data_IF_153201808957
#
_entry.id   IF_153201808957
#
_cell.length_a   1.000
_cell.length_b   1.000
_cell.length_c   1.000
_cell.angle_alpha   90.00
_cell.angle_beta   90.00
_cell.angle_gamma   90.00
#
_symmetry.space_group_name_H-M   'P 1'
#
loop_
_entity.id
_entity.type
_entity.pdbx_description
1 polymer ?
#
# COMPACT_ATOMS: atom_id res chain seq x y z
N UNK A 1 -35.18 6.34 40.77
CA UNK A 1 -34.71 6.76 42.06
C UNK A 1 -33.35 6.97 42.28
N UNK A 2 -32.80 7.58 43.16
CA UNK A 2 -31.87 7.86 43.66
C UNK A 2 -30.43 7.50 43.34
N UNK A 3 -29.44 8.60 42.66
CA UNK A 3 -28.22 8.41 43.13
C UNK A 3 -27.92 8.61 44.58
N UNK A 4 -26.35 8.23 44.69
CA UNK A 4 -25.57 8.54 46.19
C UNK A 4 -25.59 7.51 47.18
N UNK A 5 -24.53 6.55 47.32
CA UNK A 5 -23.29 6.73 48.31
C UNK A 5 -22.29 6.11 47.60
N UNK A 6 -20.76 6.82 47.89
CA UNK A 6 -19.73 5.89 47.80
C UNK A 6 -19.01 7.38 48.17
N UNK A 7 -18.92 7.20 49.74
CA UNK A 7 -17.70 8.00 50.58
C UNK A 7 -17.66 7.57 51.88
N UNK A 8 -16.18 7.51 52.08
CA UNK A 8 -15.72 7.15 53.46
C UNK A 8 -15.61 5.66 53.97
N UNK A 9 -14.23 5.41 53.94
CA UNK A 9 -13.74 4.80 55.14
C UNK A 9 -11.71 4.85 55.00
N UNK A 10 -10.94 5.08 55.35
CA UNK A 10 -10.62 5.57 56.83
C UNK A 10 -9.37 5.82 56.84
N UNK A 11 -8.21 6.53 57.30
CA UNK A 11 -6.84 6.84 57.16
C UNK A 11 -6.55 5.70 58.65
N UNK A 12 -5.45 4.75 58.22
CA UNK A 12 -4.58 4.30 59.84
C UNK A 12 -2.90 4.77 59.53
N UNK A 13 -2.23 5.52 59.69
CA UNK A 13 -0.68 5.97 59.61
C UNK A 13 0.31 4.99 60.62
N UNK A 14 0.60 4.41 59.88
CA UNK A 14 1.95 3.64 60.72
C UNK A 14 3.39 4.23 60.48
N UNK A 15 3.86 4.90 61.20
CA UNK A 15 5.38 5.15 61.11
C UNK A 15 6.33 4.20 61.36
N UNK A 16 6.97 3.76 60.85
CA UNK A 16 8.52 3.06 61.13
C UNK A 16 9.73 3.53 60.41
N UNK A 17 10.27 4.30 61.15
CA UNK A 17 11.87 4.42 61.04
C UNK A 17 12.31 3.19 60.69
N UNK A 18 13.65 3.34 59.70
CA UNK A 18 14.93 2.86 58.90
C UNK A 18 15.14 2.45 58.14
N UNK A 19 16.60 3.19 58.11
CA UNK A 19 17.94 3.17 57.74
C UNK A 19 17.86 3.22 56.09
N UNK A 20 18.47 4.20 55.28
CA UNK A 20 19.47 4.20 54.16
C UNK A 20 19.65 3.16 53.84
N UNK A 21 19.31 2.54 52.39
CA UNK A 21 19.91 1.77 51.54
C UNK A 21 19.39 2.61 49.56
N UNK A 22 20.91 3.24 49.87
CA UNK A 22 21.39 3.87 48.20
C UNK A 22 20.98 2.59 47.05
N UNK A 23 20.24 2.44 46.70
CA UNK A 23 20.04 1.70 45.17
C UNK A 23 20.04 2.49 44.44
N UNK A 24 21.21 1.94 43.97
CA UNK A 24 22.20 2.73 42.40
C UNK A 24 20.59 2.23 41.16
N UNK A 25 20.23 3.36 40.63
CA UNK A 25 19.15 3.15 39.82
C UNK A 25 19.56 2.55 38.26
N UNK A 26 19.35 1.25 38.57
CA UNK A 26 20.05 0.41 37.13
C UNK A 26 19.09 1.29 36.24
N UNK A 27 19.61 2.39 35.69
CA UNK A 27 18.96 2.98 33.93
C UNK A 27 19.61 1.96 33.11
N UNK A 28 18.32 0.76 32.47
CA UNK A 28 18.09 -0.06 31.95
C UNK A 28 18.10 0.82 30.59
N UNK A 29 19.48 1.16 29.51
CA UNK A 29 19.66 2.03 28.50
C UNK A 29 18.30 1.23 27.64
N UNK A 30 17.10 1.56 27.23
CA UNK A 30 16.55 1.32 25.95
C UNK A 30 17.39 1.58 24.79
N UNK A 31 17.91 0.44 24.40
CA UNK A 31 18.37 0.51 23.24
C UNK A 31 17.06 0.33 22.31
N UNK A 32 17.14 2.05 21.75
CA UNK A 32 16.43 2.37 20.15
C UNK A 32 17.08 1.16 19.17
N UNK A 33 16.42 0.13 19.09
CA UNK A 33 16.94 -0.40 17.67
C UNK A 33 16.08 0.19 16.68
N UNK A 34 17.78 0.45 16.02
CA UNK A 34 17.46 1.67 14.81
C UNK A 34 16.51 1.06 13.83
N UNK A 35 15.92 1.95 13.60
CA UNK A 35 15.01 1.36 12.29
C UNK A 35 15.71 1.07 11.14
N UNK A 36 14.97 -0.33 10.45
CA UNK A 36 15.67 -0.62 9.69
C UNK A 36 15.99 0.15 7.97
N UNK A 37 16.69 0.59 7.62
CA UNK A 37 17.05 0.84 6.48
C UNK A 37 17.35 0.56 5.50
N UNK A 38 16.63 0.79 3.79
CA UNK A 38 16.72 -0.11 2.51
C UNK A 38 17.52 0.89 2.11
N UNK A 39 18.09 0.76 0.36
CA UNK A 39 18.87 1.44 -0.61
C UNK A 39 20.12 1.87 0.12
N UNK A 40 21.01 1.16 0.97
CA UNK A 40 22.12 1.58 1.24
C UNK A 40 21.98 2.29 2.21
N UNK A 41 20.57 2.55 3.21
CA UNK A 41 20.79 3.66 4.20
C UNK A 41 19.74 4.50 3.84
N UNK A 42 19.41 5.00 2.91
CA UNK A 42 18.78 6.01 1.83
C UNK A 42 17.32 5.93 2.89
N UNK A 43 16.92 5.14 2.14
CA UNK A 43 15.15 5.07 2.78
C UNK A 43 14.69 4.02 3.95
N UNK A 44 13.92 4.56 4.88
CA UNK A 44 13.46 4.15 5.50
C UNK A 44 12.60 2.84 5.17
N UNK A 45 11.90 2.95 4.22
CA UNK A 45 11.32 2.04 3.11
C UNK A 45 11.72 1.02 2.30
N UNK A 46 11.21 -0.53 1.86
CA UNK A 46 11.66 -1.10 0.86
C UNK A 46 11.12 0.03 -0.29
N UNK A 47 12.00 -0.25 -1.50
CA UNK A 47 10.96 0.71 -2.95
C UNK A 47 10.98 -0.33 -3.82
N UNK A 48 9.80 0.27 -4.03
CA UNK A 48 8.70 -1.34 -5.17
C UNK A 48 8.82 -0.73 -6.60
N UNK A 49 9.02 -1.53 -7.66
CA UNK A 49 8.93 -1.16 -8.77
C UNK A 49 7.56 -1.63 -9.44
N UNK A 50 6.56 -1.22 -9.61
CA UNK A 50 5.29 -1.58 -10.26
C UNK A 50 5.65 -1.81 -11.38
N UNK A 51 4.91 -2.87 -12.15
CA UNK A 51 5.22 -3.18 -13.64
C UNK A 51 4.23 -2.57 -14.99
N UNK A 52 3.70 -1.56 -14.86
CA UNK A 52 3.02 -0.51 -15.21
C UNK A 52 4.16 0.30 -15.56
N UNK A 53 5.15 0.54 -14.83
CA UNK A 53 6.03 1.50 -15.13
C UNK A 53 6.92 1.28 -16.20
N UNK A 54 7.32 -0.43 -16.87
CA UNK A 54 8.03 -0.78 -17.68
C UNK A 54 7.18 -1.73 -18.35
N UNK A 55 5.84 -1.46 -18.80
CA UNK A 55 5.00 -2.07 -19.27
C UNK A 55 5.31 -3.33 -20.64
N UNK A 56 5.35 -2.59 -21.59
CA UNK A 56 6.43 -3.52 -22.90
C UNK A 56 6.82 -4.66 -22.40
N UNK A 57 7.67 -4.53 -21.22
CA UNK A 57 8.26 -5.97 -21.25
C UNK A 57 7.67 -6.80 -20.91
N UNK A 58 8.22 -8.49 -21.12
CA UNK A 58 7.70 -9.65 -20.34
C UNK A 58 7.47 -9.54 -18.78
N UNK A 59 6.72 -10.47 -18.03
CA UNK A 59 7.26 -10.32 -16.87
C UNK A 59 8.25 -10.79 -15.85
N UNK A 60 9.04 -12.10 -17.06
CA UNK A 60 10.11 -12.20 -16.66
C UNK A 60 11.27 -11.52 -16.92
N UNK A 61 11.24 -10.43 -18.00
CA UNK A 61 12.23 -9.31 -17.90
C UNK A 61 11.53 -8.19 -16.97
N UNK A 62 10.51 -8.35 -16.97
CA UNK A 62 10.16 -7.18 -15.81
C UNK A 62 10.89 -7.42 -14.39
N UNK A 63 11.26 -8.99 -13.65
CA UNK A 63 11.47 -9.25 -12.32
C UNK A 63 13.46 -8.73 -12.83
N UNK A 64 14.15 -9.72 -13.79
CA UNK A 64 15.34 -9.31 -13.92
C UNK A 64 15.86 -6.92 -13.98
N UNK A 65 14.81 -6.86 -14.72
CA UNK A 65 14.81 -5.48 -14.67
C UNK A 65 14.76 -4.75 -13.26
N UNK A 66 13.90 -5.23 -12.70
CA UNK A 66 13.72 -4.54 -11.07
C UNK A 66 14.88 -4.60 -10.24
N UNK A 67 15.43 -6.41 -10.59
CA UNK A 67 16.44 -6.24 -9.71
C UNK A 67 18.16 -6.18 -10.12
N UNK A 68 17.84 -5.57 -11.37
CA UNK A 68 19.24 -5.35 -11.67
C UNK A 68 19.56 -3.85 -11.85
N UNK A 69 18.10 -3.22 -11.90
CA UNK A 69 17.80 -1.46 -11.29
C UNK A 69 18.44 -1.43 -9.52
N UNK A 70 18.15 -2.44 -9.33
CA UNK A 70 18.24 -2.26 -7.73
C UNK A 70 17.44 -1.92 -6.81
N UNK A 71 16.17 -2.15 -6.92
CA UNK A 71 14.54 -2.10 -5.83
C UNK A 71 14.74 -3.45 -5.24
N UNK A 72 14.52 -3.20 -4.14
CA UNK A 72 13.72 -4.04 -2.86
C UNK A 72 12.58 -5.01 -3.35
N UNK A 73 11.86 -4.62 -4.33
CA UNK A 73 10.42 -5.19 -4.50
C UNK A 73 9.76 -5.09 -5.77
N UNK A 74 8.99 -6.00 -6.26
CA UNK A 74 8.35 -5.93 -7.57
C UNK A 74 6.98 -6.15 -7.38
N UNK A 75 5.84 -5.24 -7.73
CA UNK A 75 5.05 -5.44 -7.61
C UNK A 75 3.80 -5.48 -9.67
N UNK A 76 3.53 -7.06 -9.47
CA UNK A 76 2.48 -7.65 -11.02
C UNK A 76 1.72 -7.09 -11.09
N UNK A 77 0.49 -7.44 -11.82
CA UNK A 77 -0.36 -6.89 -12.32
C UNK A 77 -0.76 -8.30 -12.06
N UNK A 78 -2.34 -8.81 -12.23
CA UNK A 78 -2.98 -10.27 -12.42
C UNK A 78 -3.23 -10.77 -13.52
N UNK A 79 -2.90 -9.86 -14.44
CA UNK A 79 -3.28 -10.17 -15.74
C UNK A 79 -1.84 -10.81 -16.61
N UNK A 80 -0.85 -10.10 -15.87
CA UNK A 80 0.54 -10.97 -16.02
C UNK A 80 0.37 -12.17 -15.67
N UNK A 81 0.28 -12.71 -14.76
CA UNK A 81 0.14 -13.73 -14.33
C UNK A 81 -0.50 -14.92 -14.74
N UNK A 82 -1.82 -14.41 -15.39
CA UNK A 82 -2.76 -15.20 -15.85
C UNK A 82 -2.00 -15.34 -17.02
N UNK A 83 -1.64 -14.35 -17.83
CA UNK A 83 -0.87 -14.73 -18.95
C UNK A 83 0.24 -15.65 -18.67
N UNK A 84 1.13 -15.21 -18.08
CA UNK A 84 2.10 -16.06 -17.51
C UNK A 84 1.86 -18.05 -17.15
N UNK A 85 0.65 -18.13 -16.45
CA UNK A 85 0.26 -19.72 -16.21
C UNK A 85 -0.53 -20.17 -17.70
N UNK A 86 -1.26 -19.17 -18.08
CA UNK A 86 -1.43 -19.43 -19.58
C UNK A 86 -0.57 -20.28 -20.37
N UNK A 87 0.59 -19.92 -20.43
CA UNK A 87 1.75 -19.78 -20.80
C UNK A 87 2.80 -21.10 -20.76
N UNK A 88 2.05 -21.80 -19.87
CA UNK A 88 2.61 -22.94 -19.72
C UNK A 88 3.80 -22.74 -18.02
N UNK A 89 3.55 -21.11 -17.45
CA UNK A 89 4.51 -21.02 -16.57
C UNK A 89 4.29 -21.67 -15.16
N UNK A 90 4.94 -21.83 -14.19
CA UNK A 90 4.48 -21.91 -13.21
C UNK A 90 5.01 -20.77 -12.11
N UNK A 91 3.86 -20.25 -11.02
CA UNK A 91 3.99 -19.32 -10.37
C UNK A 91 4.82 -19.30 -8.83
N UNK A 92 4.89 -20.65 -8.39
CA UNK A 92 5.47 -21.01 -6.97
C UNK A 92 7.13 -21.01 -7.66
N UNK A 93 7.07 -21.22 -8.74
CA UNK A 93 8.70 -21.27 -9.20
C UNK A 93 8.97 -19.70 -9.19
N UNK A 94 8.34 -19.21 -9.77
CA UNK A 94 8.27 -17.70 -10.38
C UNK A 94 8.75 -16.58 -9.17
N UNK A 95 8.02 -17.42 -8.19
CA UNK A 95 7.97 -16.58 -6.99
C UNK A 95 9.50 -17.25 -6.23
N UNK A 96 9.70 -18.32 -6.45
CA UNK A 96 11.54 -18.48 -5.79
C UNK A 96 12.21 -17.79 -6.76
N UNK A 97 11.78 -17.98 -8.62
CA UNK A 97 12.77 -16.39 -9.08
C UNK A 97 12.83 -15.48 -8.73
N UNK A 98 11.56 -14.73 -8.14
CA UNK A 98 12.21 -13.14 -7.93
C UNK A 98 12.72 -13.42 -6.51
N UNK A 99 12.32 -14.09 -5.61
CA UNK A 99 13.00 -14.49 -4.38
C UNK A 99 14.90 -14.50 -4.23
N UNK A 100 15.52 -15.63 -5.30
CA UNK A 100 16.72 -15.42 -5.50
C UNK A 100 17.07 -14.08 -6.66
N UNK A 101 16.46 -13.52 -6.67
CA UNK A 101 17.02 -11.92 -7.48
C UNK A 101 17.28 -11.38 -6.49
N UNK A 102 16.86 -11.67 -5.01
CA UNK A 102 16.69 -10.88 -4.17
C UNK A 102 15.49 -9.68 -4.13
N UNK A 103 14.58 -9.89 -4.41
CA UNK A 103 13.03 -9.22 -4.42
C UNK A 103 12.22 -9.62 -3.91
N UNK A 104 11.30 -8.95 -3.54
CA UNK A 104 9.86 -9.78 -3.31
C UNK A 104 8.68 -9.21 -3.66
N UNK A 105 7.30 -9.50 -2.81
CA UNK A 105 5.70 -9.24 -3.90
C UNK A 105 5.53 -8.12 -2.65
N UNK A 106 5.32 -7.47 -2.32
CA UNK A 106 4.70 -6.89 -1.47
C UNK A 106 3.04 -6.53 -1.74
N UNK A 107 2.52 -6.57 -3.19
CA UNK A 107 1.28 -6.54 -3.87
C UNK A 107 1.25 -7.10 -5.27
N UNK A 108 0.26 -7.51 -5.58
CA UNK A 108 -0.65 -7.70 -6.74
C UNK A 108 -1.56 -6.88 -7.26
N UNK A 109 -1.41 -6.30 -8.40
CA UNK A 109 -2.90 -4.92 -8.96
C UNK A 109 -3.61 -6.07 -9.16
N UNK A 110 -4.84 -6.31 -8.74
CA UNK A 110 -5.62 -7.62 -9.20
C UNK A 110 -7.12 -7.79 -9.16
N UNK A 111 -7.80 -7.35 -7.82
CA UNK A 111 -9.17 -7.63 -8.12
C UNK A 111 -10.53 -6.75 -8.47
N UNK A 112 -10.23 -6.56 -9.72
CA UNK A 112 -11.17 -5.79 -10.47
C UNK A 112 -12.52 -5.62 -10.41
N UNK A 113 -12.94 -6.55 -9.99
CA UNK A 113 -14.70 -7.37 -9.98
C UNK A 113 -15.14 -7.80 -8.56
N UNK A 114 -14.28 -7.72 -7.90
CA UNK A 114 -14.31 -8.17 -6.30
C UNK A 114 -15.75 -7.79 -5.56
N UNK A 115 -15.81 -6.48 -5.58
CA UNK A 115 -16.79 -5.42 -5.14
C UNK A 115 -17.95 -5.37 -6.02
N UNK A 116 -18.77 -5.93 -6.71
CA UNK A 116 -19.79 -5.50 -7.79
C UNK A 116 -21.06 -4.86 -6.87
N UNK A 117 -22.08 -4.30 -7.45
CA UNK A 117 -23.02 -3.60 -6.96
C UNK A 117 -24.47 -5.05 -6.62
N UNK A 118 -24.41 -5.85 -6.89
CA UNK A 118 -25.39 -6.64 -6.08
C UNK A 118 -24.84 -7.74 -5.53
N UNK A 119 -25.99 -8.64 -5.18
CA UNK A 119 -25.57 -10.04 -4.63
C UNK A 119 -25.34 -10.88 -5.19
N UNK A 120 -25.86 -11.29 -6.47
CA UNK A 120 -25.82 -12.05 -7.29
C UNK A 120 -24.39 -11.73 -8.24
N UNK A 121 -24.15 -11.02 -8.59
CA UNK A 121 -23.01 -10.47 -9.15
C UNK A 121 -21.41 -10.93 -8.53
N UNK A 122 -21.65 -10.23 -7.03
CA UNK A 122 -20.52 -10.88 -5.92
C UNK A 122 -20.69 -12.00 -6.30
N UNK A 123 -21.56 -13.14 -5.80
CA UNK A 123 -21.91 -14.66 -5.78
C UNK A 123 -20.84 -15.20 -7.38
N UNK A 124 -20.97 -14.77 -8.52
CA UNK A 124 -20.92 -15.13 -9.96
C UNK A 124 -19.17 -14.47 -9.80
N UNK A 125 -18.91 -13.92 -9.01
CA UNK A 125 -17.16 -13.11 -9.15
C UNK A 125 -16.60 -13.83 -7.89
N UNK A 126 -16.81 -15.03 -7.05
CA UNK A 126 -16.21 -15.26 -6.30
C UNK A 126 -15.21 -16.24 -6.41
N UNK A 127 -15.52 -16.78 -7.89
CA UNK A 127 -14.57 -18.09 -8.77
C UNK A 127 -13.12 -17.47 -8.95
N UNK A 128 -13.31 -16.34 -10.00
CA UNK A 128 -12.29 -15.70 -10.41
C UNK A 128 -11.88 -14.94 -9.02
N UNK A 129 -12.22 -14.13 -8.30
CA UNK A 129 -11.59 -13.45 -7.03
C UNK A 129 -10.32 -14.50 -6.33
N UNK A 130 -10.99 -15.82 -5.77
CA UNK A 130 -10.41 -16.71 -5.37
C UNK A 130 -9.13 -17.40 -6.19
N UNK A 131 -9.45 -17.25 -7.80
CA UNK A 131 -7.78 -17.59 -8.68
C UNK A 131 -7.14 -16.50 -8.52
N UNK A 132 -7.40 -15.31 -8.54
CA UNK A 132 -6.49 -14.38 -8.45
C UNK A 132 -5.56 -14.50 -7.06
N UNK A 133 -6.48 -14.65 -6.22
CA UNK A 133 -6.26 -14.57 -4.68
C UNK A 133 -4.81 -15.86 -4.64
N UNK A 134 -5.44 -16.95 -4.77
CA UNK A 134 -4.27 -17.76 -5.40
C UNK A 134 -3.30 -17.57 -6.09
N UNK A 135 -3.58 -16.87 -7.28
CA UNK A 135 -1.97 -16.68 -8.30
C UNK A 135 -0.96 -15.67 -7.31
N UNK A 136 -1.65 -14.38 -6.91
CA UNK A 136 -0.67 -13.43 -5.82
C UNK A 136 -0.37 -14.41 -4.48
N UNK A 137 -0.85 -15.35 -4.12
CA UNK A 137 -0.19 -16.26 -2.70
C UNK A 137 0.47 -16.86 -3.01
N UNK A 138 1.00 -17.29 -5.08
CA UNK A 138 1.51 -18.89 -5.19
C UNK A 138 3.51 -17.69 -5.32
N UNK A 139 3.29 -16.33 -5.83
CA UNK A 139 3.93 -15.79 -5.96
C UNK A 139 4.87 -15.00 -4.99
N UNK A 140 3.89 -15.47 -3.84
CA UNK A 140 4.45 -15.00 -2.41
C UNK A 140 4.09 -13.59 -1.93
N UNK A 141 3.15 -12.88 -2.67
CA UNK A 141 2.69 -11.31 -2.42
C UNK A 141 1.77 -11.38 -0.82
N UNK A 142 2.43 -10.05 -0.72
CA UNK A 142 1.29 -9.95 0.81
C UNK A 142 -0.28 -9.76 0.90
N UNK A 143 -0.19 -8.52 -0.24
CA UNK A 143 -1.30 -8.09 -0.06
C UNK A 143 -2.28 -8.14 -1.79
N UNK A 144 -3.27 -7.92 -1.76
CA UNK A 144 -3.99 -8.25 -3.49
C UNK A 144 -4.86 -6.65 -3.83
N UNK A 145 -4.32 -5.82 -4.24
CA UNK A 145 -5.19 -4.63 -4.52
C UNK A 145 -6.62 -4.62 -4.98
N UNK A 146 -7.51 -4.03 -4.48
CA UNK A 146 -8.86 -4.20 -4.43
C UNK A 146 -9.52 -3.26 -4.85
N UNK A 147 -10.22 -2.98 -6.10
CA UNK A 147 -11.16 -1.68 -6.67
C UNK A 147 -12.32 -1.71 -6.95
N UNK A 148 -12.94 -1.17 -5.77
CA UNK A 148 -14.23 -1.09 -5.37
C UNK A 148 -14.93 -0.85 -7.26
N UNK A 149 -15.11 -1.77 -7.81
CA UNK A 149 -15.91 -1.40 -9.00
C UNK A 149 -17.43 -1.59 -9.36
N UNK A 150 -18.40 -1.09 -8.29
CA UNK A 150 -19.72 -0.55 -8.51
C UNK A 150 -20.24 0.13 -10.17
N UNK A 151 -20.20 -0.73 -10.55
CA UNK A 151 -20.27 -0.53 -12.19
C UNK A 151 -21.89 0.26 -11.80
N UNK A 152 -22.02 1.41 -12.41
CA UNK A 152 -23.28 2.23 -12.06
C UNK A 152 -23.41 3.18 -11.08
N UNK A 153 -24.74 4.31 -10.84
CA UNK A 153 -24.63 5.23 -10.13
C UNK A 153 -25.24 4.62 -8.70
N UNK A 154 -25.20 3.17 -8.32
CA UNK A 154 -25.45 3.47 -6.89
C UNK A 154 -23.49 2.81 -5.74
N UNK A 155 -23.57 3.96 -5.72
CA UNK A 155 -22.09 4.11 -4.47
C UNK A 155 -22.82 3.72 -3.18
N UNK A 156 -22.73 2.49 -2.59
CA UNK A 156 -23.33 2.06 -1.21
C UNK A 156 -22.44 1.36 -0.55
N UNK A 157 -21.82 2.62 0.18
CA UNK A 157 -20.58 2.29 1.08
C UNK A 157 -20.80 1.26 2.42
N UNK A 158 -21.92 0.75 2.95
CA UNK A 158 -22.20 -0.70 3.95
C UNK A 158 -22.39 -2.01 2.96
N UNK A 159 -23.09 -1.65 1.90
CA UNK A 159 -22.66 -2.74 0.78
C UNK A 159 -21.15 -3.09 0.60
N UNK A 160 -20.63 -2.21 0.08
CA UNK A 160 -19.06 -2.51 -0.44
C UNK A 160 -18.15 -2.75 0.86
N UNK A 161 -18.51 -2.32 2.01
CA UNK A 161 -17.73 -2.69 3.62
C UNK A 161 -18.12 -3.91 3.75
N UNK A 162 -19.40 -4.87 3.98
CA UNK A 162 -19.89 -5.76 3.82
C UNK A 162 -18.92 -7.16 2.98
N UNK A 163 -18.85 -6.55 1.59
CA UNK A 163 -18.43 -7.34 0.58
C UNK A 163 -16.67 -7.56 0.32
N UNK A 164 -16.33 -6.59 0.65
CA UNK A 164 -14.72 -5.81 1.23
C UNK A 164 -14.75 -6.89 2.36
N UNK A 165 -15.30 -7.03 3.77
CA UNK A 165 -15.13 -7.94 4.82
C UNK A 165 -14.93 -9.07 4.48
N UNK A 166 -15.95 -9.53 3.31
CA UNK A 166 -16.22 -10.95 2.77
C UNK A 166 -15.04 -11.51 1.78
N UNK A 167 -14.84 -10.99 1.26
CA UNK A 167 -13.20 -10.82 0.58
C UNK A 167 -11.95 -10.68 1.76
N UNK A 168 -12.18 -10.13 2.35
CA UNK A 168 -11.02 -10.22 3.78
C UNK A 168 -11.07 -11.87 3.88
N UNK A 169 -12.08 -11.73 4.46
CA UNK A 169 -12.34 -13.80 4.99
C UNK A 169 -11.47 -14.55 4.34
N UNK A 170 -11.80 -14.29 3.09
CA UNK A 170 -11.63 -15.41 1.50
C UNK A 170 -9.80 -15.92 2.02
N UNK A 171 -9.68 -13.93 1.23
CA UNK A 171 -7.76 -13.95 1.27
C UNK A 171 -7.38 -14.45 2.73
N UNK A 172 -7.63 -14.18 3.59
CA UNK A 172 -6.80 -14.40 4.92
C UNK A 172 -7.06 -15.82 5.46
N UNK A 173 -8.15 -16.43 5.19
CA UNK A 173 -7.82 -17.98 5.62
C UNK A 173 -8.39 -19.08 3.99
N UNK A 174 -8.22 -19.08 2.67
CA UNK A 174 -7.77 -19.68 1.89
C UNK A 174 -6.62 -19.51 1.35
N UNK A 175 -6.04 -18.18 1.44
CA UNK A 175 -4.86 -18.06 0.59
C UNK A 175 -3.95 -17.30 1.56
N UNK A 176 -3.74 -16.30 2.96
CA UNK A 176 -2.94 -15.91 3.58
C UNK A 176 -2.80 -14.56 2.74
N UNK A 177 -3.76 -14.32 1.94
CA UNK A 177 -3.06 -12.77 0.96
C UNK A 177 -4.50 -11.73 1.76
N UNK A 178 -4.06 -10.79 1.99
CA UNK A 178 -4.55 -9.27 2.13
C UNK A 178 -5.37 -8.72 1.41
N UNK A 179 -6.53 -8.48 1.13
CA UNK A 179 -6.99 -7.10 -0.11
C UNK A 179 -6.99 -6.16 0.19
N UNK A 180 -6.57 -5.65 -0.31
CA UNK A 180 -6.52 -3.80 -0.31
C UNK A 180 -6.73 -3.38 -0.62
N UNK A 181 -7.67 -2.19 -0.38
CA UNK A 181 -8.90 -0.86 -1.33
C UNK A 181 -7.87 0.06 -1.68
N UNK A 182 -8.16 0.20 -2.95
CA UNK A 182 -7.33 1.14 -3.76
C UNK A 182 -8.89 1.94 -3.91
N UNK A 183 -7.99 3.73 -4.22
CA UNK A 183 -9.31 4.47 -4.64
C UNK A 183 -8.49 5.22 -5.80
N UNK A 184 -9.55 5.06 -6.84
CA UNK A 184 -9.05 5.70 -8.03
C UNK A 184 -10.38 6.89 -8.75
N UNK A 185 -10.04 8.09 -9.22
CA UNK A 185 -10.15 8.61 -10.45
C UNK A 185 -11.85 8.76 -10.70
N UNK A 186 -11.85 7.39 -11.61
CA UNK A 186 -12.78 7.01 -12.30
C UNK A 186 -13.53 6.20 -12.37
N UNK A 187 -13.28 5.79 -10.78
CA UNK A 187 -14.03 4.58 -9.94
C UNK A 187 -15.16 5.22 -8.85
N UNK A 188 -15.99 4.49 -8.54
CA UNK A 188 -16.95 5.18 -7.41
C UNK A 188 -16.58 5.55 -6.29
N UNK A 189 -15.18 4.75 -5.59
CA UNK A 189 -14.45 5.52 -5.03
C UNK A 189 -13.73 5.97 -5.02
N UNK A 190 -13.49 7.32 -5.29
CA UNK A 190 -12.57 8.08 -5.53
C UNK A 190 -11.35 8.90 -4.39
N UNK A 191 -11.62 8.81 -3.30
CA UNK A 191 -10.97 9.57 -2.57
C UNK A 191 -10.25 8.70 -1.20
N UNK A 192 -9.23 8.96 -0.56
CA UNK A 192 -8.59 8.33 0.27
C UNK A 192 -9.63 7.97 1.48
N UNK A 193 -10.68 9.58 1.86
CA UNK A 193 -11.39 9.30 2.95
C UNK A 193 -12.59 7.83 2.30
N UNK A 194 -12.90 8.00 1.01
CA UNK A 194 -13.94 7.18 1.01
C UNK A 194 -13.96 5.79 1.35
N UNK A 195 -12.25 5.46 1.12
CA UNK A 195 -12.04 3.76 0.90
C UNK A 195 -11.63 3.80 2.55
N UNK A 196 -10.84 4.84 3.42
CA UNK A 196 -10.96 4.96 4.66
C UNK A 196 -12.54 4.27 5.33
N UNK A 197 -13.35 4.91 4.73
CA UNK A 197 -14.62 5.04 5.15
C UNK A 197 -14.82 3.68 5.32
N UNK A 198 -14.93 3.00 3.84
CA UNK A 198 -15.32 1.93 3.71
C UNK A 198 -14.40 0.59 4.14
N UNK A 199 -13.06 0.82 4.72
CA UNK A 199 -12.20 0.15 5.28
C UNK A 199 -12.77 0.01 6.94
N UNK A 200 -12.78 1.45 7.74
CA UNK A 200 -13.75 1.08 9.13
C UNK A 200 -15.47 0.53 9.04
N UNK A 201 -15.93 0.49 8.34
CA UNK A 201 -16.97 0.17 8.34
C UNK A 201 -17.19 -1.08 7.85
N UNK A 202 -16.46 -2.15 7.25
CA UNK A 202 -15.87 -3.32 7.07
C UNK A 202 -15.73 -3.84 8.19
N UNK A 203 -15.24 -3.21 9.53
CA UNK A 203 -15.11 -3.74 11.11
C UNK A 203 -14.07 -4.94 11.17
N UNK A 204 -13.10 -4.78 10.63
CA UNK A 204 -12.62 -5.69 10.29
C UNK A 204 -10.90 -5.37 10.56
N UNK A 205 -9.79 -6.45 11.59
CA UNK A 205 -8.89 -5.35 12.16
C UNK A 205 -7.40 -5.24 10.50
N UNK A 206 -7.91 -6.47 9.81
CA UNK A 206 -6.86 -6.64 8.93
C UNK A 206 -7.50 -5.37 7.32
N UNK A 207 -8.11 -4.92 7.20
CA UNK A 207 -9.01 -3.95 6.31
C UNK A 207 -7.87 -2.81 6.29
N UNK A 208 -7.33 -2.53 5.15
CA UNK A 208 -6.33 -1.74 4.70
C UNK A 208 -6.78 -0.66 3.37
N UNK A 209 -5.90 0.32 2.96
CA UNK A 209 -6.17 0.90 1.79
C UNK A 209 -4.43 0.86 1.45
N UNK A 210 -4.42 1.77 0.22
CA UNK A 210 -3.36 1.59 -1.01
C UNK A 210 -3.24 3.10 -0.94
N UNK A 211 -2.77 3.93 -0.81
CA UNK A 211 -3.15 5.66 -0.70
C UNK A 211 -2.00 5.80 -2.26
N UNK A 212 -2.45 6.50 -3.15
CA UNK A 212 -1.58 6.49 -4.54
C UNK A 212 -1.36 8.44 -4.53
N UNK A 213 0.15 8.71 -4.43
CA UNK A 213 0.18 10.01 -4.69
C UNK A 213 -0.70 11.03 -5.98
N UNK A 214 -0.50 10.06 -7.01
CA UNK A 214 -1.22 10.91 -8.19
C UNK A 214 -3.14 10.62 -8.10
N UNK A 215 -3.60 10.03 -7.63
CA UNK A 215 -4.79 9.58 -7.33
C UNK A 215 -5.45 10.71 -6.25
N UNK A 216 -4.43 10.62 -5.04
CA UNK A 216 -4.94 11.86 -4.03
C UNK A 216 -4.81 13.57 -4.47
N UNK A 217 -4.35 13.57 -5.65
CA UNK A 217 -4.26 14.99 -6.14
C UNK A 217 -4.85 15.03 -7.13
N UNK A 218 -5.56 13.81 -8.20
CA UNK A 218 -6.44 14.37 -8.90
C UNK A 218 -8.18 13.59 -9.71
N UNK A 219 -7.78 13.49 -7.78
CA UNK A 219 -9.25 13.04 -7.52
C UNK A 219 -9.55 14.23 -6.27
N UNK A 220 -8.79 15.50 -6.45
CA UNK A 220 -9.20 16.37 -5.40
C UNK A 220 -9.08 16.58 -4.37
N UNK A 221 -8.84 14.71 -3.25
CA UNK A 221 -9.00 14.81 -1.82
C UNK A 221 -8.06 15.18 -1.08
N UNK A 222 -6.97 16.16 -1.73
CA UNK A 222 -5.71 16.35 -1.33
C UNK A 222 -5.13 15.21 -0.27
N UNK A 223 -3.78 16.11 0.34
CA UNK A 223 -2.86 15.13 1.14
C UNK A 223 -3.41 15.35 2.55
N UNK A 224 -3.89 15.88 3.22
CA UNK A 224 -3.86 16.44 4.49
C UNK A 224 -4.25 15.11 5.17
N UNK A 225 -5.35 14.45 4.84
CA UNK A 225 -6.58 13.03 4.93
C UNK A 225 -5.26 11.92 5.67
N UNK A 226 -3.75 11.84 5.18
CA UNK A 226 -2.55 11.28 5.37
C UNK A 226 -2.21 10.95 7.19
N UNK A 227 -2.69 12.32 7.44
CA UNK A 227 -1.87 12.62 8.61
C UNK A 227 -2.49 11.92 9.52
N UNK A 228 -3.75 11.96 9.18
CA UNK A 228 -5.25 11.28 10.41
C UNK A 228 -5.46 9.48 10.05
N UNK A 229 -4.35 9.17 9.28
CA UNK A 229 -4.39 7.52 9.30
C UNK A 229 -3.23 6.66 10.10
N UNK A 230 -3.39 5.80 10.56
CA UNK A 230 -2.13 4.95 11.18
C UNK A 230 -1.59 4.03 10.19
N UNK A 231 -0.58 4.32 10.11
CA UNK A 231 0.65 3.47 8.66
C UNK A 231 0.30 1.70 8.65
N UNK A 232 -0.31 1.36 9.98
CA UNK A 232 -1.05 -0.15 10.02
C UNK A 232 -2.13 -0.15 8.89
N UNK A 233 -2.77 0.91 8.81
CA UNK A 233 -4.09 1.09 7.70
C UNK A 233 -3.53 1.01 6.55
N UNK A 234 -1.96 0.94 6.05
CA UNK A 234 -1.54 1.31 4.46
C UNK A 234 -0.49 -0.18 4.27
N UNK A 235 -1.35 -0.50 3.46
CA UNK A 235 -0.49 -1.79 2.77
C UNK A 235 0.62 -1.88 2.36
N UNK A 236 0.08 -1.01 1.01
CA UNK A 236 2.03 0.12 0.40
C UNK A 236 1.18 1.34 0.02
N UNK A 237 2.44 2.18 -0.38
CA UNK A 237 2.22 3.90 -0.45
C UNK A 237 2.29 3.91 -2.22
N UNK A 238 1.56 3.96 -3.20
CA UNK A 238 1.87 4.05 -4.58
C UNK A 238 2.46 5.99 -4.90
N UNK A 239 3.73 5.71 -5.34
CA UNK A 239 4.24 6.62 -5.58
C UNK A 239 4.85 7.27 -7.01
N UNK A 240 4.29 8.47 -7.11
CA UNK A 240 4.61 9.43 -8.57
C UNK A 240 4.30 10.82 -8.36
N UNK A 241 4.41 11.52 -9.93
CA UNK A 241 4.31 12.55 -9.63
C UNK A 241 3.50 13.31 -10.48
N UNK A 242 2.98 14.39 -10.82
CA UNK A 242 2.32 15.13 -11.70
C UNK A 242 3.05 15.91 -12.31
N UNK A 243 3.11 16.29 -14.01
CA UNK A 243 3.89 16.78 -14.63
C UNK A 243 3.79 18.50 -14.43
N UNK A 244 4.83 19.19 -14.51
CA UNK A 244 4.82 20.93 -14.15
C UNK A 244 3.96 21.70 -14.96
N UNK A 245 3.65 21.20 -16.00
CA UNK A 245 2.50 21.99 -17.48
C UNK A 245 1.47 20.84 -17.31
N UNK A 246 0.51 20.33 -16.26
CA UNK A 246 -0.38 19.74 -16.37
C UNK A 246 -1.35 20.55 -17.36
N UNK A 247 -2.55 19.23 -18.15
CA UNK A 247 -3.75 20.17 -18.56
C UNK A 247 -4.63 20.24 -16.81
N UNK A 248 -5.62 20.42 -17.48
CA UNK A 248 -6.60 20.87 -16.36
C UNK A 248 -6.82 19.56 -15.55
N UNK A 249 -7.48 19.21 -14.14
CA UNK A 249 -7.03 18.08 -13.40
C UNK A 249 -8.06 17.33 -13.79
N UNK A 250 -9.19 17.51 -14.72
CA UNK A 250 -10.12 16.85 -14.70
C UNK A 250 -9.61 15.74 -16.29
N UNK A 251 -9.20 16.17 -17.09
CA UNK A 251 -8.03 15.72 -18.06
C UNK A 251 -7.16 14.69 -17.86
N UNK A 252 -6.70 14.96 -16.50
CA UNK A 252 -5.27 14.42 -15.86
C UNK A 252 -5.72 12.53 -15.87
N UNK A 253 -5.48 11.58 -16.47
CA UNK A 253 -5.26 10.44 -16.75
C UNK A 253 -3.90 10.11 -16.46
N UNK A 254 -3.68 8.66 -16.02
CA UNK A 254 -2.93 7.63 -15.54
C UNK A 254 -1.71 8.12 -16.31
N UNK A 255 -1.91 7.89 -17.70
CA UNK A 255 -0.67 8.29 -18.92
C UNK A 255 0.20 9.35 -18.37
N UNK A 256 -0.21 10.27 -17.74
CA UNK A 256 0.24 11.40 -17.32
C UNK A 256 1.05 11.53 -16.26
N UNK A 257 1.15 10.44 -15.30
CA UNK A 257 2.06 10.52 -14.59
C UNK A 257 3.73 10.81 -14.84
N UNK A 258 4.08 11.43 -13.73
CA UNK A 258 5.72 11.51 -13.99
C UNK A 258 6.78 11.27 -12.99
N UNK A 259 7.98 10.69 -13.48
CA UNK A 259 9.13 10.76 -12.34
C UNK A 259 9.26 11.40 -10.71
N UNK A 260 9.06 10.99 -10.03
CA UNK A 260 9.10 11.95 -8.85
C UNK A 260 10.05 12.82 -8.84
N UNK A 261 9.30 14.15 -8.70
CA UNK A 261 10.76 15.37 -8.54
C UNK A 261 10.70 15.94 -9.57
N UNK A 262 9.70 15.25 -11.06
CA UNK A 262 9.60 16.38 -11.95
C UNK A 262 7.81 16.98 -12.30
N UNK A 263 7.28 16.60 -10.99
CA UNK A 263 6.16 16.98 -11.28
C UNK A 263 6.26 18.46 -10.42
N UNK A 264 4.79 18.25 -9.84
CA UNK A 264 4.26 19.27 -8.73
C UNK A 264 3.90 18.91 -7.48
N UNK A 265 4.06 17.90 -7.19
CA UNK A 265 3.38 17.56 -5.98
C UNK A 265 4.58 17.75 -5.08
N UNK A 266 3.93 18.13 -3.74
CA UNK A 266 5.14 18.03 -2.69
C UNK A 266 5.35 17.12 -2.10
N UNK A 267 6.28 16.32 -2.50
CA UNK A 267 6.38 14.64 -2.62
C UNK A 267 7.71 14.86 -1.44
N UNK A 268 8.40 15.72 -1.18
CA UNK A 268 9.19 15.95 0.59
C UNK A 268 8.48 15.86 1.76
N UNK A 269 6.90 16.61 1.44
CA UNK A 269 6.05 16.67 2.59
C UNK A 269 5.38 15.24 2.88
N UNK A 270 4.65 14.83 1.74
CA UNK A 270 4.13 13.87 1.74
C UNK A 270 4.54 12.67 2.35
N UNK A 271 5.89 12.55 2.13
CA UNK A 271 6.74 11.48 2.53
C UNK A 271 7.05 11.61 4.06
N UNK A 272 7.05 12.72 4.96
CA UNK A 272 7.55 13.33 5.90
C UNK A 272 5.94 12.70 6.90
N UNK A 273 4.91 13.49 5.96
CA UNK A 273 3.50 12.58 6.96
C UNK A 273 3.44 11.06 6.68
N UNK A 274 3.92 10.25 5.75
CA UNK A 274 3.91 9.18 6.10
C UNK A 274 4.52 8.63 6.99
N UNK A 275 5.89 9.10 7.04
CA UNK A 275 6.76 8.42 7.94
C UNK A 275 5.97 8.86 9.93
N UNK A 276 4.96 9.53 9.75
CA UNK A 276 4.56 10.71 11.11
C UNK A 276 3.40 9.34 10.99
N UNK A 277 2.58 8.52 10.31
CA UNK A 277 1.69 7.83 10.65
C UNK A 277 2.42 6.10 11.27
N UNK A 278 3.70 6.14 11.06
CA UNK A 278 4.08 4.98 11.50
C UNK A 278 4.17 3.85 10.18
N UNK A 279 4.30 4.52 9.10
CA UNK A 279 4.09 3.20 8.17
C UNK A 279 5.59 2.09 8.05
N UNK A 280 5.25 1.35 7.58
CA UNK A 280 6.73 0.32 7.33
C UNK A 280 6.88 -0.95 6.05
N UNK A 281 5.26 -0.18 5.38
CA UNK A 281 5.57 -1.29 3.93
C UNK A 281 6.40 -0.29 3.16
N UNK A 282 5.93 -1.03 1.52
CA UNK A 282 6.60 -0.59 0.37
C UNK A 282 6.14 0.93 -0.15
N UNK A 283 7.59 1.42 -0.42
CA UNK A 283 7.05 2.86 -1.55
C UNK A 283 6.77 2.36 -2.94
N UNK A 284 5.88 2.43 -3.64
CA UNK A 284 5.95 1.34 -4.56
C UNK A 284 5.91 2.52 -6.10
N UNK A 285 6.77 2.69 -6.98
CA UNK A 285 6.46 3.55 -8.04
C UNK A 285 5.97 3.09 -9.42
N UNK A 286 5.48 4.13 -9.54
CA UNK A 286 3.49 3.50 -10.31
C UNK A 286 3.51 3.99 -11.06
N UNK A 287 3.99 4.39 -12.75
CA UNK A 287 3.83 5.06 -13.60
C UNK A 287 3.46 4.41 -15.02
N UNK A 288 2.43 5.41 -15.54
CA UNK A 288 1.56 4.65 -16.83
C UNK A 288 2.32 5.18 -18.26
N UNK A 289 3.21 6.05 -17.99
CA UNK A 289 3.35 7.16 -18.84
C UNK A 289 4.05 6.43 -20.23
N UNK A 290 3.45 6.36 -21.76
CA UNK A 290 4.16 5.77 -23.14
C UNK A 290 5.05 6.48 -23.11
N UNK A 291 5.67 7.21 -23.28
CA UNK A 291 6.68 8.01 -23.22
C UNK A 291 7.77 7.41 -23.03
N UNK A 292 7.78 7.04 -21.53
CA UNK A 292 8.71 5.78 -21.18
C UNK A 292 8.64 4.83 -21.46
N UNK A 293 7.47 4.04 -22.08
CA UNK A 293 7.70 2.86 -22.85
C UNK A 293 8.36 2.75 -24.14
N UNK A 294 8.82 3.61 -24.41
CA UNK A 294 9.56 3.61 -26.04
C UNK A 294 11.02 3.97 -25.75
N UNK A 295 11.35 4.52 -24.18
CA UNK A 295 13.13 4.03 -24.08
C UNK A 295 13.22 2.86 -23.58
N UNK A 296 14.28 3.04 -23.25
CA UNK A 296 15.06 1.81 -22.86
C UNK A 296 14.75 1.29 -21.31
N UNK A 297 13.61 0.75 -20.95
CA UNK A 297 13.09 -0.10 -20.20
C UNK A 297 13.87 -0.19 -18.85
N UNK A 298 15.32 -0.87 -18.63
CA UNK A 298 16.20 -0.75 -17.89
C UNK A 298 16.74 0.94 -17.46
N UNK A 299 16.94 1.56 -18.59
CA UNK A 299 16.89 3.06 -18.09
C UNK A 299 15.58 3.33 -17.16
N UNK A 300 14.59 3.49 -18.23
CA UNK A 300 13.70 3.83 -17.35
C UNK A 300 13.47 3.29 -15.81
N UNK A 301 13.70 2.14 -15.40
CA UNK A 301 13.66 1.70 -13.84
C UNK A 301 14.60 2.08 -13.47
N UNK A 302 16.13 2.20 -13.79
CA UNK A 302 17.00 3.07 -12.77
C UNK A 302 16.89 4.51 -12.82
N UNK A 303 16.06 5.42 -13.63
CA UNK A 303 16.04 6.56 -13.78
C UNK A 303 15.06 6.44 -12.32
N UNK A 304 13.95 5.98 -12.25
CA UNK A 304 13.04 5.75 -11.28
C UNK A 304 13.37 5.80 -10.18
N UNK A 305 13.87 5.33 -9.80
CA UNK A 305 14.52 4.46 -8.57
C UNK A 305 15.72 5.58 -8.41
N UNK A 306 16.29 5.98 -8.98
CA UNK A 306 17.20 7.30 -8.49
C UNK A 306 16.24 8.39 -8.00
N UNK A 307 15.52 9.07 -9.04
CA UNK A 307 14.45 10.27 -8.64
C UNK A 307 13.89 9.93 -7.19
N UNK A 308 13.56 8.48 -7.09
CA UNK A 308 12.24 8.08 -5.25
C UNK A 308 13.28 8.57 -4.65
N UNK A 309 14.49 7.69 -5.01
CA UNK A 309 15.27 8.05 -3.75
C UNK A 309 16.03 9.59 -3.42
N UNK A 310 16.44 10.56 -4.53
CA UNK A 310 16.48 12.24 -4.45
C UNK A 310 14.84 12.64 -3.90
N UNK A 311 13.92 12.63 -3.87
CA UNK A 311 12.95 13.03 -3.24
C UNK A 311 12.97 12.47 -1.58
N UNK A 312 13.08 11.06 -1.49
CA UNK A 312 13.03 10.81 -0.15
C UNK A 312 14.31 11.39 0.68
N UNK A 313 15.66 11.08 -0.02
CA UNK A 313 16.86 12.38 0.88
C UNK A 313 16.63 13.79 0.64
N UNK A 314 15.83 14.74 -0.38
CA UNK A 314 14.81 15.69 0.02
C UNK A 314 13.90 16.00 1.08
N UNK A 315 13.69 15.03 1.25
CA UNK A 315 12.51 14.88 2.77
C UNK A 315 12.96 14.71 4.31
N UNK A 316 14.48 14.06 4.37
CA UNK A 316 15.04 13.46 5.79
C UNK A 316 14.10 12.57 6.17
N UNK A 317 13.54 11.79 5.64
CA UNK A 317 12.95 10.83 6.19
C UNK A 317 13.85 9.63 6.85
#
# INVERSE_FOLDING_TARGET
MNRRNFINLGAAAAVISGTSSLALGNTSSKTEKKDKRYQKGVSPWPICLDTATIRPASLKDKIKIAAKAGYDAIEPWDGELQEFEAKGGNLKDLGKEIKDLGLFVPSVIGLWNALPPTRELFDASLKDTRNRMRMAAEIGAKHIQTIPNTAGENYNQKWIAARYRDILEIGLKEFNIHPALVFVKYQPVKTMGQAMGIAMDANHPEAMIIPDTYHMYISEGGFEGLKMISGNSIAIFQFGDVPSSPAAVEDLGDQHRVYPGDGILPLPQILKDLKATGFKGCVSLELYNPNYWKEDLQKVAETGLRKTLEVIKKAGV
#
